data_IF_151326212808
#
_entry.id   IF_151326212808
#
_cell.length_a   1.000
_cell.length_b   1.000
_cell.length_c   1.000
_cell.angle_alpha   90.00
_cell.angle_beta   90.00
_cell.angle_gamma   90.00
#
_symmetry.space_group_name_H-M   'P 1'
#
loop_
_entity.id
_entity.type
_entity.pdbx_description
1 polymer ?
#
# COMPACT_ATOMS: atom_id res chain seq x y z
N UNK A 1 -35.85 -11.45 54.90
CA UNK A 1 -34.70 -12.20 54.45
C UNK A 1 -34.52 -12.32 53.20
N UNK A 2 -33.65 -11.93 52.36
CA UNK A 2 -32.25 -11.60 52.07
C UNK A 2 -31.52 -11.55 50.61
N UNK A 3 -31.29 -10.78 50.38
CA UNK A 3 -30.77 -10.92 48.64
C UNK A 3 -30.09 -11.48 49.07
N UNK A 4 -29.96 -12.03 47.38
CA UNK A 4 -28.45 -12.56 46.38
C UNK A 4 -28.99 -12.07 45.27
N UNK A 5 -29.12 -10.82 44.58
CA UNK A 5 -28.72 -10.23 43.27
C UNK A 5 -27.39 -10.86 42.98
N UNK A 6 -26.52 -11.95 42.59
CA UNK A 6 -25.64 -12.16 41.64
C UNK A 6 -25.61 -12.04 40.22
N UNK A 7 -26.19 -10.99 39.73
CA UNK A 7 -25.94 -10.62 38.11
C UNK A 7 -23.98 -11.04 37.74
N UNK A 8 -23.93 -12.15 37.64
CA UNK A 8 -22.75 -12.26 37.02
C UNK A 8 -22.61 -11.74 35.61
N UNK A 9 -21.69 -11.48 35.63
CA UNK A 9 -21.43 -10.11 34.68
C UNK A 9 -20.96 -11.32 33.46
N UNK A 10 -22.05 -11.87 32.33
CA UNK A 10 -21.48 -12.30 31.24
C UNK A 10 -20.00 -12.14 30.67
N UNK A 11 -19.39 -12.90 30.56
CA UNK A 11 -18.18 -12.82 30.20
C UNK A 11 -17.88 -12.89 28.39
N UNK A 12 -18.24 -11.72 28.09
CA UNK A 12 -18.88 -11.67 26.36
C UNK A 12 -17.15 -12.20 25.39
N UNK A 13 -17.01 -13.92 25.27
CA UNK A 13 -16.12 -14.28 24.60
C UNK A 13 -15.54 -13.08 23.46
N UNK A 14 -14.56 -13.12 22.88
CA UNK A 14 -14.51 -12.25 22.04
C UNK A 14 -13.72 -13.33 20.40
N UNK A 15 -14.56 -13.10 19.82
CA UNK A 15 -13.97 -14.18 18.79
C UNK A 15 -12.73 -13.16 18.10
N UNK A 16 -11.74 -14.12 18.31
CA UNK A 16 -9.95 -13.12 17.69
C UNK A 16 -9.90 -13.99 16.54
N UNK A 17 -10.67 -15.06 15.82
CA UNK A 17 -10.17 -15.94 14.46
C UNK A 17 -10.13 -14.89 13.47
N UNK A 18 -9.88 -14.93 12.67
CA UNK A 18 -9.38 -13.80 11.62
C UNK A 18 -10.21 -14.39 10.03
N UNK A 19 -10.84 -12.94 9.23
CA UNK A 19 -11.39 -14.15 8.46
C UNK A 19 -10.82 -14.91 7.02
N UNK A 20 -11.03 -15.68 6.97
CA UNK A 20 -10.80 -16.61 6.00
C UNK A 20 -9.82 -15.87 4.54
N UNK A 21 -10.23 -14.49 3.97
CA UNK A 21 -9.84 -14.38 3.09
C UNK A 21 -8.72 -13.61 3.49
N UNK A 22 -8.41 -13.44 5.06
CA UNK A 22 -7.26 -12.69 5.03
C UNK A 22 -6.04 -13.77 5.47
N UNK A 23 -6.41 -15.03 6.28
CA UNK A 23 -5.85 -16.51 6.54
C UNK A 23 -5.08 -17.17 5.18
N UNK A 24 -6.09 -17.02 4.31
CA UNK A 24 -5.33 -17.03 2.93
C UNK A 24 -4.26 -16.73 2.30
N UNK A 25 -4.28 -15.04 2.61
CA UNK A 25 -3.57 -14.64 2.02
C UNK A 25 -2.05 -15.32 2.19
N UNK A 26 -0.45 -15.12 1.82
CA UNK A 26 0.88 -15.62 1.63
C UNK A 26 1.38 -14.08 2.44
N UNK A 27 1.93 -14.12 3.70
CA UNK A 27 3.08 -13.39 4.09
C UNK A 27 4.16 -12.78 2.85
N UNK A 28 4.42 -11.92 2.51
CA UNK A 28 5.02 -11.42 1.53
C UNK A 28 6.66 -11.51 1.76
N UNK A 29 7.25 -12.57 0.87
CA UNK A 29 8.52 -12.95 1.15
C UNK A 29 9.61 -11.59 1.18
N UNK A 30 9.33 -10.71 0.41
CA UNK A 30 10.21 -9.42 0.25
C UNK A 30 9.94 -8.30 1.44
N UNK A 31 8.90 -8.75 1.89
CA UNK A 31 9.05 -7.80 3.31
C UNK A 31 9.79 -9.03 4.17
N UNK A 32 9.41 -9.96 4.46
CA UNK A 32 10.37 -11.19 5.15
C UNK A 32 11.46 -11.04 5.14
N UNK A 33 12.21 -10.91 4.14
CA UNK A 33 13.37 -10.99 4.36
C UNK A 33 14.20 -9.62 4.28
N UNK A 34 13.63 -8.49 4.05
CA UNK A 34 14.21 -7.32 4.08
C UNK A 34 13.64 -6.83 5.90
N UNK A 35 12.68 -7.47 6.62
CA UNK A 35 12.90 -6.98 8.03
C UNK A 35 14.04 -7.94 8.89
N UNK A 36 13.93 -8.84 8.14
CA UNK A 36 15.25 -10.47 9.00
C UNK A 36 16.59 -9.38 8.09
N UNK A 37 17.13 -8.60 7.41
CA UNK A 37 18.28 -8.33 6.63
C UNK A 37 18.67 -7.21 7.82
N UNK A 38 17.27 -6.37 8.19
CA UNK A 38 17.52 -4.85 8.88
C UNK A 38 17.21 -5.49 10.09
N UNK A 39 16.89 -6.66 11.10
CA UNK A 39 17.27 -6.59 12.01
C UNK A 39 18.67 -7.45 12.53
N UNK A 40 19.02 -7.93 11.55
CA UNK A 40 20.79 -8.18 11.18
C UNK A 40 21.60 -7.35 11.62
N UNK A 41 21.19 -6.44 10.34
CA UNK A 41 21.91 -5.34 10.79
C UNK A 41 22.47 -4.33 12.15
N UNK A 42 21.26 -3.87 12.64
CA UNK A 42 20.54 -3.54 14.17
C UNK A 42 21.40 -4.48 14.68
N UNK A 43 21.40 -5.72 15.05
CA UNK A 43 22.45 -7.14 15.83
C UNK A 43 23.55 -6.46 15.25
N UNK A 44 23.99 -5.46 14.41
CA UNK A 44 25.66 -5.56 14.02
C UNK A 44 26.78 -6.25 13.14
N UNK A 45 25.46 -7.34 12.81
CA UNK A 45 26.03 -8.09 11.69
C UNK A 45 25.76 -7.71 10.45
N UNK A 46 26.89 -7.40 9.59
CA UNK A 46 27.39 -7.03 8.75
C UNK A 46 26.55 -7.86 7.54
N UNK A 47 25.84 -6.98 6.78
CA UNK A 47 24.28 -7.51 5.79
C UNK A 47 24.46 -6.50 4.65
N UNK A 48 24.17 -7.48 3.49
CA UNK A 48 24.46 -6.88 1.88
C UNK A 48 23.05 -6.85 1.93
N UNK A 49 22.30 -5.80 1.65
CA UNK A 49 20.50 -5.48 1.40
C UNK A 49 20.35 -5.76 -0.11
N UNK A 50 20.13 -6.93 -0.61
CA UNK A 50 19.87 -6.86 -1.97
C UNK A 50 18.13 -7.29 -2.29
N UNK A 51 17.21 -7.14 -1.31
CA UNK A 51 15.93 -7.82 -1.18
C UNK A 51 15.21 -6.78 -1.57
N UNK A 52 15.25 -4.99 -0.97
CA UNK A 52 14.05 -4.31 -1.37
C UNK A 52 14.61 -3.81 -2.71
N UNK A 53 13.71 -3.32 -3.73
CA UNK A 53 14.22 -2.39 -4.84
C UNK A 53 13.97 -1.23 -4.51
N UNK A 54 14.35 -0.73 -3.12
CA UNK A 54 14.24 1.14 -2.86
C UNK A 54 15.41 1.58 -3.91
N UNK A 55 15.72 2.89 -3.93
CA UNK A 55 17.11 3.43 -4.74
C UNK A 55 17.24 3.66 -3.64
N UNK A 56 19.09 4.08 -3.79
CA UNK A 56 20.21 4.71 -3.15
C UNK A 56 20.47 6.24 -2.50
N UNK A 57 19.51 6.30 -4.02
CA UNK A 57 19.50 8.05 -4.06
C UNK A 57 18.39 8.70 -3.50
N UNK A 58 18.87 9.71 -2.29
CA UNK A 58 18.20 10.87 -1.73
C UNK A 58 16.58 11.54 -2.85
N UNK A 59 15.97 11.52 -2.11
CA UNK A 59 14.87 12.30 -3.01
C UNK A 59 15.52 14.18 -3.43
N UNK A 60 15.04 13.65 -4.85
CA UNK A 60 15.85 15.41 -5.79
C UNK A 60 15.23 16.23 -4.99
N UNK A 61 16.55 17.52 -4.35
CA UNK A 61 16.11 18.44 -3.54
C UNK A 61 14.62 19.33 -3.97
N UNK A 62 14.32 19.71 -5.19
CA UNK A 62 13.42 20.70 -5.40
C UNK A 62 11.97 19.44 -4.97
N UNK A 63 11.76 18.47 -5.26
CA UNK A 63 10.80 17.44 -4.66
C UNK A 63 10.52 17.59 -2.95
N UNK A 64 11.57 17.70 -2.62
CA UNK A 64 12.02 17.78 -0.85
C UNK A 64 11.34 19.10 -0.30
N UNK A 65 11.85 19.94 -0.72
CA UNK A 65 11.61 21.58 -1.08
C UNK A 65 9.99 21.80 -1.17
N UNK A 66 9.81 21.35 -2.08
CA UNK A 66 7.95 21.07 -2.58
C UNK A 66 6.93 20.68 -1.30
N UNK A 67 7.92 19.81 -0.51
CA UNK A 67 7.29 18.87 0.33
C UNK A 67 7.36 19.47 2.08
N UNK A 68 8.54 20.60 1.82
CA UNK A 68 8.73 21.10 3.00
C UNK A 68 7.78 22.16 3.04
N UNK A 69 7.67 23.27 1.69
CA UNK A 69 6.86 24.48 1.71
C UNK A 69 5.50 23.84 1.62
N UNK A 70 4.57 23.00 1.10
CA UNK A 70 3.73 22.23 1.64
C UNK A 70 2.71 22.55 2.90
N UNK A 71 3.83 21.98 3.90
CA UNK A 71 3.85 21.76 5.39
C UNK A 71 3.90 22.98 5.84
N UNK A 72 4.90 24.19 5.58
CA UNK A 72 4.86 25.49 6.17
C UNK A 72 3.89 25.98 5.56
N UNK A 73 3.21 26.42 4.50
CA UNK A 73 1.83 26.97 3.64
C UNK A 73 0.44 26.28 4.42
N UNK A 74 0.88 25.29 5.03
CA UNK A 74 -0.68 24.51 5.94
C UNK A 74 -1.51 23.67 4.71
N UNK A 75 -0.99 23.10 3.81
CA UNK A 75 -1.47 22.37 3.10
C UNK A 75 -1.48 20.44 4.13
N UNK A 76 -2.13 21.01 4.97
CA UNK A 76 -2.80 19.84 5.58
C UNK A 76 -3.86 19.07 5.91
N UNK A 77 -4.66 19.88 5.36
CA UNK A 77 -5.90 19.73 5.19
C UNK A 77 -6.49 18.62 4.27
N UNK A 78 -7.60 17.97 4.60
CA UNK A 78 -8.40 16.58 3.45
C UNK A 78 -8.44 17.36 1.89
N UNK A 79 -7.82 16.27 1.29
CA UNK A 79 -7.76 16.74 -0.14
C UNK A 79 -8.65 16.19 -0.57
N UNK A 80 -9.53 16.52 -2.19
CA UNK A 80 -9.95 15.92 -2.62
C UNK A 80 -9.80 13.82 -3.03
N UNK A 81 -10.75 13.35 -2.94
CA UNK A 81 -10.46 12.03 -2.87
C UNK A 81 -9.64 11.34 -4.07
N UNK A 82 -10.33 12.31 -5.01
CA UNK A 82 -9.30 11.63 -6.36
C UNK A 82 -7.55 11.90 -6.04
N UNK A 83 -7.40 12.85 -5.61
CA UNK A 83 -6.24 13.42 -5.54
C UNK A 83 -6.60 14.96 -6.02
N UNK A 84 -5.34 16.31 -5.56
CA UNK A 84 -5.89 17.70 -6.09
C UNK A 84 -5.67 17.22 -7.88
N UNK A 85 -6.67 18.70 -7.97
CA UNK A 85 -6.79 18.94 -9.40
C UNK A 85 -5.46 19.22 -10.44
N UNK A 86 -4.64 20.01 -9.84
CA UNK A 86 -2.86 19.84 -10.07
C UNK A 86 -2.48 19.07 -10.85
N UNK A 87 -1.72 17.70 -9.74
CA UNK A 87 -1.69 16.75 -9.64
C UNK A 87 -2.11 15.89 -10.45
N UNK A 88 -3.59 15.51 -10.79
CA UNK A 88 -4.08 14.99 -11.62
C UNK A 88 -3.77 15.46 -13.33
N UNK A 89 -4.33 16.88 -13.37
CA UNK A 89 -3.80 17.53 -14.52
C UNK A 89 -2.35 17.17 -15.24
N UNK A 90 -1.31 17.38 -14.27
CA UNK A 90 0.13 16.68 -14.27
C UNK A 90 0.23 15.75 -15.10
N UNK A 91 -0.20 14.69 -13.77
CA UNK A 91 -0.15 13.24 -14.54
C UNK A 91 -0.75 12.98 -15.96
N UNK A 92 -2.08 13.63 -16.11
CA UNK A 92 -2.43 13.40 -17.94
C UNK A 92 -1.39 13.93 -18.62
N UNK A 93 -0.56 15.09 -17.60
CA UNK A 93 0.37 15.55 -18.99
C UNK A 93 1.68 14.80 -19.27
N UNK A 94 1.92 14.13 -18.11
CA UNK A 94 3.09 13.27 -18.31
C UNK A 94 2.87 11.88 -19.29
N UNK A 95 1.57 11.31 -19.09
CA UNK A 95 1.00 10.47 -20.04
C UNK A 95 0.84 10.53 -20.99
N UNK A 96 1.19 11.73 -21.73
CA UNK A 96 0.34 12.85 -23.42
C UNK A 96 2.03 12.78 -23.69
N UNK A 97 3.13 13.10 -22.82
CA UNK A 97 4.26 13.68 -23.63
C UNK A 97 5.44 12.39 -22.99
N UNK A 98 5.06 11.10 -22.03
CA UNK A 98 6.06 10.22 -22.06
C UNK A 98 5.39 8.99 -22.79
N UNK A 99 4.05 8.66 -22.67
CA UNK A 99 3.60 7.35 -23.22
C UNK A 99 2.35 7.80 -24.58
N UNK A 100 2.46 8.85 -25.15
CA UNK A 100 1.39 9.34 -25.87
C UNK A 100 -0.19 8.52 -25.49
N UNK A 101 -0.21 8.39 -24.47
CA UNK A 101 -1.89 8.93 -24.05
C UNK A 101 -2.58 9.84 -23.64
N UNK A 102 -3.65 9.79 -24.13
CA UNK A 102 -4.39 10.83 -23.65
C UNK A 102 -5.76 10.78 -22.80
N UNK A 103 -5.67 11.68 -21.62
CA UNK A 103 -6.33 11.25 -20.59
C UNK A 103 -7.07 12.48 -20.37
N UNK A 104 -8.69 12.35 -19.33
CA UNK A 104 -9.03 13.80 -18.89
C UNK A 104 -8.78 13.47 -17.17
N UNK A 105 -8.87 14.66 -16.51
CA UNK A 105 -8.42 14.32 -15.08
C UNK A 105 -9.37 13.51 -14.26
N UNK A 106 -10.74 13.57 -14.86
CA UNK A 106 -11.78 12.47 -13.82
C UNK A 106 -11.25 11.49 -14.11
N UNK A 107 -10.54 10.67 -15.12
CA UNK A 107 -9.92 9.53 -15.30
C UNK A 107 -8.59 9.06 -14.26
N UNK A 108 -8.14 9.97 -13.37
CA UNK A 108 -6.94 10.08 -12.88
C UNK A 108 -7.51 9.67 -11.28
N UNK A 109 -6.99 8.97 -10.84
CA UNK A 109 -7.21 8.55 -9.18
C UNK A 109 -5.64 8.19 -8.53
N UNK A 110 -4.94 9.55 -7.58
CA UNK A 110 -3.85 9.45 -7.03
C UNK A 110 -4.20 8.25 -5.67
N UNK A 111 -3.04 7.64 -4.89
CA UNK A 111 -3.58 6.81 -4.01
C UNK A 111 -1.99 6.68 -3.15
N UNK A 112 -2.34 6.04 -2.25
CA UNK A 112 -1.07 6.03 -1.43
C UNK A 112 0.23 4.83 -1.87
N UNK A 113 0.58 4.94 -3.40
CA UNK A 113 1.53 4.08 -4.06
C UNK A 113 0.73 3.44 -4.77
N UNK A 114 1.47 2.76 -5.46
CA UNK A 114 1.02 1.88 -6.89
C UNK A 114 0.12 0.56 -6.51
N UNK A 115 0.29 0.33 -5.02
CA UNK A 115 0.44 -1.23 -4.95
C UNK A 115 -1.40 -0.90 -3.94
N UNK A 116 -1.46 0.13 -3.64
CA UNK A 116 -3.25 0.67 -3.50
C UNK A 116 -3.96 0.69 -4.75
N UNK A 117 -3.41 1.30 -5.98
CA UNK A 117 -4.05 1.47 -7.21
C UNK A 117 -4.38 0.00 -7.50
N UNK A 118 -3.55 -0.72 -7.37
CA UNK A 118 -3.90 -2.33 -8.31
C UNK A 118 -4.85 -2.67 -7.55
N UNK A 119 -4.50 -2.82 -5.74
CA UNK A 119 -5.76 -3.39 -5.41
C UNK A 119 -6.82 -2.93 -5.18
N UNK A 120 -7.01 -1.92 -5.71
CA UNK A 120 -8.30 -1.07 -5.87
C UNK A 120 -8.77 -1.25 -7.29
N UNK A 121 -8.23 -1.31 -8.43
CA UNK A 121 -8.47 -1.93 -9.46
C UNK A 121 -9.04 -3.52 -9.71
N UNK A 122 -8.45 -4.27 -9.08
CA UNK A 122 -8.59 -5.52 -8.97
C UNK A 122 -10.13 -5.71 -8.16
N UNK A 123 -10.17 -5.36 -7.31
CA UNK A 123 -11.44 -4.97 -6.03
C UNK A 123 -12.71 -4.23 -6.77
N UNK A 124 -12.19 -3.71 -7.83
CA UNK A 124 -14.11 -2.62 -8.22
C UNK A 124 -14.13 -4.07 -9.90
N UNK A 125 -12.78 -4.75 -10.48
CA UNK A 125 -13.52 -4.89 -11.50
C UNK A 125 -13.91 -7.08 -11.48
N UNK A 126 -13.19 -7.25 -10.29
CA UNK A 126 -13.62 -8.59 -10.61
C UNK A 126 -14.54 -9.40 -9.21
N UNK A 127 -15.25 -9.85 -9.33
CA UNK A 127 -16.18 -10.89 -8.86
C UNK A 127 -16.02 -12.58 -8.67
N UNK A 128 -16.41 -12.38 -7.53
CA UNK A 128 -16.03 -14.40 -7.03
C UNK A 128 -16.18 -15.01 -7.74
N UNK A 129 -14.83 -15.59 -8.34
CA UNK A 129 -15.25 -17.22 -9.78
C UNK A 129 -14.52 -16.56 -10.76
N UNK A 130 -14.18 -14.83 -10.68
CA UNK A 130 -13.18 -14.62 -11.78
C UNK A 130 -11.64 -14.84 -12.08
N UNK A 131 -11.80 -15.42 -13.39
CA UNK A 131 -10.14 -15.69 -13.42
C UNK A 131 -9.19 -14.24 -13.65
N UNK A 132 -7.95 -13.99 -13.17
CA UNK A 132 -7.11 -12.64 -13.10
C UNK A 132 -6.02 -13.80 -13.78
N UNK A 133 -5.71 -13.57 -15.05
CA UNK A 133 -4.37 -14.39 -16.05
C UNK A 133 -2.68 -13.03 -15.73
N UNK A 134 -2.39 -14.01 -15.20
CA UNK A 134 -0.94 -13.60 -15.10
C UNK A 134 0.01 -13.91 -16.21
N UNK A 135 0.38 -12.92 -17.28
CA UNK A 135 0.87 -13.13 -18.52
C UNK A 135 2.21 -13.33 -18.35
N UNK A 136 3.14 -13.20 -17.36
CA UNK A 136 3.61 -13.17 -17.46
C UNK A 136 4.32 -14.22 -15.69
N UNK A 137 4.38 -15.12 -15.76
CA UNK A 137 5.42 -15.78 -14.90
C UNK A 137 6.83 -15.98 -14.75
N UNK A 138 7.57 -15.33 -13.99
CA UNK A 138 8.93 -15.37 -13.66
C UNK A 138 9.20 -16.92 -13.03
N UNK A 139 9.94 -17.68 -14.10
CA UNK A 139 10.14 -19.24 -14.42
C UNK A 139 11.38 -19.62 -13.06
N UNK A 140 11.21 -18.73 -12.19
CA UNK A 140 11.74 -19.19 -10.63
C UNK A 140 10.56 -19.18 -9.64
N UNK A 141 9.72 -19.36 -9.69
CA UNK A 141 8.40 -19.05 -8.59
C UNK A 141 8.48 -18.63 -7.78
N UNK A 142 9.16 -17.18 -7.52
CA UNK A 142 8.60 -15.69 -6.95
C UNK A 142 7.78 -15.32 -7.54
N UNK A 143 6.52 -15.90 -7.48
CA UNK A 143 5.19 -14.74 -8.14
C UNK A 143 4.60 -14.45 -6.41
N UNK A 144 4.96 -13.46 -5.55
CA UNK A 144 4.14 -13.29 -4.47
C UNK A 144 4.32 -12.28 -4.55
N UNK A 145 4.52 -10.80 -4.83
CA UNK A 145 4.76 -9.34 -4.88
C UNK A 145 3.56 -8.34 -4.82
N UNK A 146 2.21 -9.08 -5.10
CA UNK A 146 1.46 -8.25 -5.24
C UNK A 146 0.19 -8.82 -3.50
#
# INVERSE_FOLDING_TARGET
MAKSSDTAAEVVELDVSLSPRVNSVKPSKTVAITDQATALAEAGVPVIRLAAGEPDFDTPAVIAEAGINAIREGYTRYSPNAGTQELRAAICKKLKEENGLSYAPDQVVVSNGAKQSIIQAVLAVCSPGDEVKFLIKPKTGLASVI
#
